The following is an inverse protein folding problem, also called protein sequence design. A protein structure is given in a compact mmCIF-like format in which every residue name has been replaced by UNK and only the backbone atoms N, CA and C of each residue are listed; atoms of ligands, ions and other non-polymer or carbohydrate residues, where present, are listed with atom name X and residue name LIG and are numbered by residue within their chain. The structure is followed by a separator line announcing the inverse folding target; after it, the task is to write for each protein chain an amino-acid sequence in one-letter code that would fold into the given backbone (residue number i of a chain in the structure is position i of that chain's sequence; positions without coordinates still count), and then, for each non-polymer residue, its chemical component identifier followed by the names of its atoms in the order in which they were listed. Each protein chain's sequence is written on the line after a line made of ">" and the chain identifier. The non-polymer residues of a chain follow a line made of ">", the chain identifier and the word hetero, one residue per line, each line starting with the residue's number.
data_IF_698275885414
#
_entry.id   IF_698275885414
#
_cell.length_a   1.000
_cell.length_b   1.000
_cell.length_c   1.000
_cell.angle_alpha   90.00
_cell.angle_beta   90.00
_cell.angle_gamma   90.00
#
_symmetry.space_group_name_H-M   'P 1'
#
loop_
_entity.id
_entity.type
_entity.pdbx_description
1 polymer ?
#
# COMPACT_ATOMS: atom_id res chain seq x y z
N UNK A 1 32.88 23.96 -26.43
CA UNK A 1 31.98 22.75 -25.93
C UNK A 1 32.69 21.61 -26.31
N UNK A 2 32.67 20.59 -25.30
CA UNK A 2 33.34 19.69 -25.05
C UNK A 2 32.18 18.32 -25.34
N UNK A 3 32.54 17.75 -26.84
CA UNK A 3 31.99 16.37 -27.05
C UNK A 3 32.44 15.51 -26.85
N UNK A 4 31.40 14.12 -26.07
CA UNK A 4 31.74 13.08 -26.09
C UNK A 4 30.49 12.23 -26.23
N UNK A 5 30.84 11.14 -27.05
CA UNK A 5 30.59 9.64 -27.47
C UNK A 5 30.15 8.86 -26.11
N UNK A 6 28.81 8.58 -25.81
CA UNK A 6 28.28 7.77 -25.00
C UNK A 6 27.98 5.95 -25.32
N UNK A 7 28.84 5.06 -25.54
CA UNK A 7 28.55 3.81 -25.85
C UNK A 7 27.67 2.82 -24.62
N UNK A 8 26.47 2.49 -25.32
CA UNK A 8 25.64 2.16 -24.47
C UNK A 8 26.09 0.26 -24.33
N UNK A 9 26.45 -0.16 -25.11
CA UNK A 9 27.20 -1.45 -25.12
C UNK A 9 28.04 -2.31 -24.18
N UNK A 10 29.17 -1.15 -24.64
CA UNK A 10 30.03 -1.11 -23.77
C UNK A 10 29.38 -0.98 -22.12
N UNK A 11 28.63 0.03 -21.71
CA UNK A 11 28.50 -0.04 -20.32
C UNK A 11 27.63 -1.48 -20.08
N UNK A 12 26.80 -2.22 -20.69
CA UNK A 12 26.10 -3.53 -20.70
C UNK A 12 27.25 -4.42 -20.64
N UNK A 13 28.44 -4.52 -21.58
CA UNK A 13 29.38 -5.60 -20.76
C UNK A 13 29.78 -5.62 -20.09
N UNK A 14 30.36 -4.27 -19.37
CA UNK A 14 30.74 -3.87 -18.03
C UNK A 14 30.00 -4.66 -16.67
N UNK A 15 28.42 -4.14 -17.40
CA UNK A 15 27.64 -4.56 -15.80
C UNK A 15 27.61 -5.84 -15.93
N UNK A 16 27.69 -6.43 -17.41
CA UNK A 16 27.69 -8.00 -17.23
C UNK A 16 29.03 -8.67 -16.86
N UNK A 17 30.14 -8.28 -17.13
CA UNK A 17 31.52 -8.59 -16.53
C UNK A 17 31.58 -8.60 -14.97
N UNK A 18 31.05 -7.16 -14.79
CA UNK A 18 31.55 -7.00 -13.26
C UNK A 18 29.63 -6.42 -12.53
N UNK A 19 28.98 -7.97 -11.79
CA UNK A 19 27.35 -7.69 -11.68
C UNK A 19 27.15 -7.16 -9.94
N UNK A 20 27.80 -6.33 -9.90
CA UNK A 20 28.16 -5.48 -8.12
C UNK A 20 26.73 -5.57 -7.86
N UNK A 21 25.82 -5.20 -8.39
CA UNK A 21 24.52 -5.02 -8.07
C UNK A 21 23.89 -6.70 -7.39
N UNK A 22 24.19 -7.54 -8.48
CA UNK A 22 23.82 -8.85 -7.86
C UNK A 22 24.79 -9.39 -6.97
N UNK A 23 25.78 -8.80 -6.36
CA UNK A 23 26.67 -9.38 -5.23
C UNK A 23 26.31 -8.42 -4.38
N UNK A 24 25.09 -7.61 -3.78
CA UNK A 24 24.86 -7.18 -2.97
C UNK A 24 24.16 -7.98 -1.42
N UNK A 25 24.43 -7.44 -0.72
CA UNK A 25 23.86 -8.49 0.68
C UNK A 25 22.01 -7.27 1.08
N UNK A 26 21.44 -7.56 0.56
CA UNK A 26 19.83 -6.76 0.62
C UNK A 26 19.21 -7.30 1.87
N UNK A 27 19.36 -8.75 1.88
CA UNK A 27 19.52 -9.57 3.48
C UNK A 27 19.76 -8.96 4.73
N UNK A 28 21.23 -8.42 4.49
CA UNK A 28 22.27 -7.58 5.53
C UNK A 28 21.63 -6.44 5.68
N UNK A 29 21.77 -5.54 4.70
CA UNK A 29 21.50 -3.89 4.71
C UNK A 29 20.51 -3.19 4.12
N UNK A 30 19.27 -4.13 3.45
CA UNK A 30 18.52 -3.63 3.04
C UNK A 30 18.80 -3.42 1.17
N UNK A 31 17.96 -2.88 0.14
CA UNK A 31 18.06 -2.19 -0.67
C UNK A 31 18.39 -0.69 -0.58
N UNK A 32 19.31 -0.05 -0.38
CA UNK A 32 19.94 1.30 -0.54
C UNK A 32 19.14 2.02 -1.42
N UNK A 33 18.05 2.38 -1.89
CA UNK A 33 18.04 3.26 -3.24
C UNK A 33 18.42 4.98 -2.71
N UNK A 34 18.98 5.27 -3.62
CA UNK A 34 19.72 6.59 -3.73
C UNK A 34 18.53 7.41 -3.55
N UNK A 35 18.50 8.27 -2.31
CA UNK A 35 17.58 9.73 -2.09
C UNK A 35 17.08 10.01 -3.11
N UNK A 36 17.57 10.04 -4.12
CA UNK A 36 17.21 10.61 -5.72
C UNK A 36 16.45 10.00 -6.98
N UNK A 37 16.27 8.24 -5.85
CA UNK A 37 15.51 7.42 -7.53
C UNK A 37 14.22 7.49 -6.50
N UNK A 38 13.82 8.39 -5.75
CA UNK A 38 12.36 8.53 -5.47
C UNK A 38 11.85 9.55 -6.34
N UNK A 39 11.13 8.31 -7.59
CA UNK A 39 9.87 8.50 -8.39
C UNK A 39 9.15 8.27 -7.44
N UNK A 40 8.47 9.30 -6.55
CA UNK A 40 7.23 9.23 -6.09
C UNK A 40 6.27 9.82 -6.89
N UNK A 41 5.97 8.46 -7.37
CA UNK A 41 4.95 8.44 -8.90
C UNK A 41 3.96 8.55 -8.24
N UNK A 42 3.42 9.75 -7.38
CA UNK A 42 1.95 9.90 -6.43
C UNK A 42 0.55 9.59 -7.18
N UNK A 43 0.73 9.10 -8.50
CA UNK A 43 -0.34 8.78 -9.74
C UNK A 43 -0.15 7.27 -9.89
N UNK A 44 -1.54 6.88 -10.03
CA UNK A 44 -1.57 5.65 -10.69
C UNK A 44 -1.46 5.74 -12.19
N UNK A 45 -0.50 5.16 -13.31
CA UNK A 45 -0.06 5.12 -14.12
C UNK A 45 -1.28 4.05 -15.57
N UNK A 46 -1.70 3.25 -14.53
CA UNK A 46 -2.42 2.12 -15.64
C UNK A 46 -3.96 2.98 -14.86
N UNK A 47 -4.36 2.52 -15.74
CA UNK A 47 -6.25 2.48 -15.28
C UNK A 47 -6.69 1.51 -14.26
N UNK A 48 -6.20 0.36 -14.44
CA UNK A 48 -6.66 -0.77 -13.29
C UNK A 48 -5.73 -1.51 -13.05
N UNK A 49 -5.69 -2.05 -11.53
CA UNK A 49 -4.71 -2.97 -10.81
C UNK A 49 -5.39 -3.99 -10.28
N UNK A 50 -4.30 -4.95 -10.16
CA UNK A 50 -5.01 -6.33 -9.25
C UNK A 50 -4.76 -6.40 -7.87
N UNK A 51 -5.66 -6.68 -7.09
CA UNK A 51 -5.48 -6.83 -5.77
C UNK A 51 -6.36 -8.25 -5.32
N UNK A 52 -5.22 -8.98 -5.87
CA UNK A 52 -6.35 -10.79 -5.72
C UNK A 52 -6.95 -11.15 -6.46
N UNK A 53 -8.43 -11.57 -6.27
CA UNK A 53 -9.43 -11.38 -6.64
C UNK A 53 -10.02 -10.34 -7.24
N UNK A 54 -9.64 -9.17 -7.18
CA UNK A 54 -10.53 -7.95 -7.29
C UNK A 54 -9.77 -7.02 -8.16
N UNK A 55 -10.54 -6.75 -8.95
CA UNK A 55 -9.45 -5.11 -9.83
C UNK A 55 -10.38 -4.22 -9.31
N UNK A 56 -8.99 -3.07 -8.95
CA UNK A 56 -9.36 -1.83 -8.75
C UNK A 56 -9.46 -0.69 -9.75
N UNK A 57 -9.73 -0.06 -9.49
CA UNK A 57 -9.78 1.50 -10.33
C UNK A 57 -8.78 1.84 -10.12
N UNK A 58 -8.10 3.20 -11.00
CA UNK A 58 -7.48 3.94 -10.56
C UNK A 58 -7.68 4.73 -9.73
N UNK A 59 -9.38 5.39 -9.79
CA UNK A 59 -9.81 6.35 -9.25
C UNK A 59 -9.90 6.03 -7.82
N UNK A 60 -9.85 4.60 -7.36
CA UNK A 60 -9.98 4.29 -6.09
C UNK A 60 -8.89 4.15 -4.90
N UNK A 61 -7.20 4.77 -5.67
CA UNK A 61 -6.22 4.22 -5.65
C UNK A 61 -5.33 5.98 -4.82
N UNK A 62 -5.34 6.19 -4.01
CA UNK A 62 -4.59 7.69 -3.56
C UNK A 62 -3.59 7.88 -3.76
N UNK A 63 -2.68 6.88 -3.18
CA UNK A 63 -1.47 6.87 -2.96
C UNK A 63 -0.72 6.04 -3.85
N UNK A 64 0.76 6.24 -4.66
CA UNK A 64 1.49 4.43 -4.81
C UNK A 64 2.97 4.91 -4.55
N UNK A 65 3.39 4.27 -4.46
CA UNK A 65 5.14 3.93 -4.41
C UNK A 65 5.47 3.47 -5.30
N UNK A 66 6.91 2.49 -5.24
CA UNK A 66 7.82 1.78 -6.45
C UNK A 66 7.01 0.49 -6.18
N UNK A 67 6.76 -0.18 -5.67
CA UNK A 67 6.61 -1.61 -4.47
C UNK A 67 5.31 -1.67 -3.93
N UNK A 68 4.47 -0.46 -3.44
CA UNK A 68 3.15 -0.81 -2.64
C UNK A 68 2.16 0.02 -3.10
N UNK A 69 0.77 0.23 -3.14
CA UNK A 69 -0.24 0.79 -3.26
C UNK A 69 -1.41 1.26 -2.05
N UNK A 70 -1.70 1.89 -1.84
CA UNK A 70 -3.02 2.76 -0.86
C UNK A 70 -4.41 2.66 -1.77
N UNK A 71 -5.56 2.92 -1.12
CA UNK A 71 -6.56 2.83 -1.80
C UNK A 71 -8.07 2.44 -0.76
N UNK A 72 -8.60 3.38 -0.92
CA UNK A 72 -10.12 3.47 0.06
C UNK A 72 -10.76 1.59 -0.21
N UNK A 73 -11.41 1.40 0.89
CA UNK A 73 -11.69 0.00 1.07
C UNK A 73 -13.00 0.45 0.72
N UNK A 74 -13.99 -0.82 -0.01
CA UNK A 74 -15.39 -0.73 -0.45
C UNK A 74 -16.11 -1.03 0.58
N UNK A 75 -16.12 -1.87 1.92
CA UNK A 75 -16.70 -1.78 2.76
C UNK A 75 -15.92 -1.20 4.66
N UNK A 76 -15.79 0.00 4.39
CA UNK A 76 -15.51 0.31 5.73
C UNK A 76 -16.03 0.03 7.11
N UNK A 77 -15.09 -0.67 7.95
CA UNK A 77 -15.47 -0.70 9.03
C UNK A 77 -15.64 0.51 10.18
N UNK A 78 -14.56 1.88 9.84
CA UNK A 78 -14.94 2.85 10.80
C UNK A 78 -15.10 4.00 9.03
N UNK A 79 -14.89 5.03 8.80
CA UNK A 79 -14.74 6.13 8.42
C UNK A 79 -13.27 6.23 8.33
N UNK A 80 -12.69 6.50 6.93
CA UNK A 80 -11.06 6.42 6.87
C UNK A 80 -10.21 5.23 6.87
N UNK A 81 -11.19 4.33 7.16
CA UNK A 81 -10.53 2.37 6.98
C UNK A 81 -9.83 2.52 5.32
N UNK A 82 -8.78 2.45 5.30
CA UNK A 82 -8.18 2.16 4.07
C UNK A 82 -7.14 0.72 4.17
N UNK A 83 -6.67 0.20 3.00
CA UNK A 83 -5.88 -0.76 2.54
C UNK A 83 -4.68 -0.36 2.34
N UNK A 84 -3.29 -1.23 2.32
CA UNK A 84 -2.02 -0.48 1.85
C UNK A 84 -2.26 -1.88 1.49
N UNK A 85 -1.03 -2.19 0.19
CA UNK A 85 -1.11 -3.54 -0.73
C UNK A 85 0.29 -3.60 -1.20
N UNK A 86 1.31 -4.67 -1.36
CA UNK A 86 2.52 -4.59 -2.73
C UNK A 86 1.00 -4.39 -3.77
N UNK A 87 2.19 -3.85 -4.86
CA UNK A 87 1.84 -4.00 -6.30
C UNK A 87 1.87 -5.48 -6.65
N UNK A 88 2.85 -6.40 -6.41
CA UNK A 88 3.25 -7.48 -6.44
C UNK A 88 2.51 -8.39 -5.97
N UNK A 89 1.23 -9.29 -6.33
CA UNK A 89 0.12 -10.20 -5.64
C UNK A 89 1.32 -11.05 -5.01
N UNK A 90 0.67 -11.15 -3.65
CA UNK A 90 1.92 -11.88 -2.93
C UNK A 90 1.05 -12.16 -1.26
N UNK A 91 0.23 -13.76 -1.24
CA UNK A 91 -0.64 -14.57 -0.42
C UNK A 91 -0.42 -14.01 1.10
N UNK A 92 0.92 -14.13 1.50
CA UNK A 92 1.73 -14.10 3.32
C UNK A 92 2.64 -12.86 2.87
N UNK A 93 2.79 -12.41 4.46
CA UNK A 93 3.77 -11.72 4.87
C UNK A 93 5.13 -12.21 4.55
N UNK A 94 5.60 -13.35 4.79
CA UNK A 94 6.82 -14.55 4.82
C UNK A 94 7.10 -13.98 2.51
N UNK A 95 5.54 -14.01 1.79
CA UNK A 95 6.43 -14.03 0.48
C UNK A 95 6.53 -13.04 0.14
N UNK A 96 7.07 -11.58 0.96
CA UNK A 96 7.93 -10.93 0.39
C UNK A 96 8.85 -10.72 0.82
N UNK A 97 9.63 -9.73 -0.52
CA UNK A 97 10.96 -9.42 -0.30
C UNK A 97 11.31 -8.41 0.59
N UNK A 98 12.77 -8.50 1.19
CA UNK A 98 12.70 -7.11 2.36
C UNK A 98 12.45 -5.81 1.71
N UNK A 99 12.98 -5.86 0.27
CA UNK A 99 12.56 -4.28 -0.03
C UNK A 99 10.74 -4.26 -0.51
N UNK A 100 10.03 -5.04 -0.51
CA UNK A 100 8.79 -4.56 -0.07
C UNK A 100 7.94 -4.78 0.94
N UNK A 101 8.60 -5.68 1.75
CA UNK A 101 8.31 -5.19 3.53
C UNK A 101 8.50 -3.70 4.03
N UNK A 102 10.02 -3.59 3.47
CA UNK A 102 10.05 -1.75 4.12
C UNK A 102 9.62 -1.05 3.10
N UNK A 103 8.92 -0.72 1.61
CA UNK A 103 8.44 -0.32 1.20
C UNK A 103 6.57 -0.06 1.97
N UNK A 104 6.05 -1.34 2.17
CA UNK A 104 4.86 -1.51 2.84
C UNK A 104 4.70 -0.96 4.20
N UNK A 105 5.60 -0.96 4.99
CA UNK A 105 5.47 -0.45 5.71
C UNK A 105 5.81 1.28 6.55
N UNK A 106 6.59 1.93 5.11
CA UNK A 106 6.87 3.23 4.98
C UNK A 106 5.79 3.50 4.34
N UNK A 107 4.77 2.94 3.33
CA UNK A 107 3.65 3.65 3.02
C UNK A 107 3.05 3.33 3.94
N UNK A 108 2.37 2.35 4.74
CA UNK A 108 1.27 2.34 6.08
C UNK A 108 1.85 3.57 6.58
N UNK A 109 3.05 3.89 7.28
CA UNK A 109 3.50 5.19 7.78
C UNK A 109 2.92 6.38 7.47
N UNK A 110 3.17 6.78 6.28
CA UNK A 110 2.72 8.01 5.64
C UNK A 110 0.95 7.77 5.70
N UNK A 111 0.60 7.08 4.91
CA UNK A 111 -1.14 6.78 4.80
C UNK A 111 -1.80 6.92 6.23
N UNK A 112 -0.77 6.61 7.67
CA UNK A 112 -1.91 6.67 9.03
C UNK A 112 -1.73 7.84 9.44
N UNK A 113 -0.73 8.75 8.93
CA UNK A 113 -0.27 10.66 9.13
C UNK A 113 -1.46 10.74 8.69
N UNK A 114 -1.65 10.56 6.99
CA UNK A 114 -2.57 11.50 6.40
C UNK A 114 -4.26 11.28 6.44
N UNK A 115 -4.31 9.73 6.96
CA UNK A 115 -5.82 9.34 7.22
C UNK A 115 -6.06 9.97 8.82
N UNK A 116 -5.42 9.90 9.50
CA UNK A 116 -5.43 10.56 11.26
C UNK A 116 -5.95 11.58 10.89
N UNK A 117 -4.76 13.04 10.34
CA UNK A 117 -4.79 14.41 10.28
C UNK A 117 -6.49 14.58 9.36
N UNK A 118 -6.52 14.40 8.11
CA UNK A 118 -7.50 14.19 7.38
C UNK A 118 -9.03 14.09 8.19
N UNK A 119 -9.56 12.62 8.88
CA UNK A 119 -10.62 12.74 9.41
C UNK A 119 -10.57 13.14 10.93
N UNK A 120 -9.72 13.49 11.14
CA UNK A 120 -9.47 14.09 12.82
C UNK A 120 -9.46 13.03 14.31
N UNK A 121 -8.88 12.23 13.64
CA UNK A 121 -8.23 11.18 14.59
C UNK A 121 -7.00 11.03 14.98
N UNK A 122 -6.57 10.66 16.32
CA UNK A 122 -5.79 11.25 17.48
C UNK A 122 -5.00 9.88 17.45
N UNK A 123 -5.60 8.72 17.10
CA UNK A 123 -4.79 7.12 17.02
C UNK A 123 -5.17 6.06 15.69
N UNK A 124 -4.50 5.09 15.55
CA UNK A 124 -4.90 4.27 14.53
C UNK A 124 -4.66 2.91 15.12
N UNK A 125 -5.54 2.30 14.52
CA UNK A 125 -5.67 0.40 14.25
C UNK A 125 -4.88 0.29 12.73
N UNK A 126 -3.95 -0.65 13.13
CA UNK A 126 -2.32 -1.35 12.25
C UNK A 126 -2.71 -2.65 12.18
N UNK A 127 -3.71 -3.32 11.53
CA UNK A 127 -3.72 -4.60 11.54
C UNK A 127 -3.47 -5.33 9.99
N UNK A 128 -3.24 -6.86 10.20
CA UNK A 128 -2.65 -7.75 9.06
C UNK A 128 -3.43 -8.97 9.34
N UNK A 129 -4.54 -9.51 8.53
CA UNK A 129 -5.19 -10.88 8.67
C UNK A 129 -4.11 -11.93 8.02
N UNK A 130 -2.77 -12.33 7.93
CA UNK A 130 -2.13 -13.00 7.60
C UNK A 130 -2.46 -14.43 7.25
N UNK A 131 -3.64 -14.99 6.43
CA UNK A 131 -4.00 -16.64 6.45
C UNK A 131 -4.98 -16.69 6.75
N UNK A 132 -6.06 -17.75 6.11
CA UNK A 132 -7.28 -17.53 6.16
C UNK A 132 -7.60 -18.28 7.71
N UNK A 133 -7.11 -18.52 8.42
CA UNK A 133 -7.05 -18.57 10.30
C UNK A 133 -6.96 -17.34 10.82
N UNK A 134 -6.64 -16.54 10.23
CA UNK A 134 -6.55 -15.07 10.81
C UNK A 134 -7.34 -14.02 10.14
N UNK A 135 -9.09 -14.71 9.64
CA UNK A 135 -9.48 -13.65 8.98
C UNK A 135 -9.35 -13.70 7.82
N UNK A 136 -7.91 -13.96 7.41
CA UNK A 136 -8.29 -13.03 5.42
C UNK A 136 -9.28 -13.91 4.13
N UNK A 137 -10.19 -12.88 3.65
CA UNK A 137 -10.77 -12.97 2.71
C UNK A 137 -10.32 -12.64 1.30
N UNK A 138 -9.46 -11.71 1.07
CA UNK A 138 -8.97 -11.74 -0.24
C UNK A 138 -7.33 -12.18 -0.24
N UNK A 139 -7.06 -13.16 -1.78
CA UNK A 139 -5.72 -13.66 -1.60
C UNK A 139 -4.79 -12.54 -2.14
N UNK A 140 -4.57 -11.57 -1.13
CA UNK A 140 -3.48 -10.91 -1.71
C UNK A 140 -3.00 -10.30 -0.02
N UNK A 141 -1.85 -10.16 0.27
CA UNK A 141 -1.71 -9.72 2.00
C UNK A 141 -1.74 -8.17 1.61
N UNK A 142 -2.84 -7.26 2.79
CA UNK A 142 -2.71 -5.76 2.69
C UNK A 142 -3.13 -5.52 4.35
N UNK A 143 -2.85 -4.67 4.60
CA UNK A 143 -2.30 -3.76 5.83
C UNK A 143 -3.67 -2.77 6.24
N UNK A 144 -4.59 -3.08 6.60
CA UNK A 144 -5.83 -2.22 7.34
C UNK A 144 -5.49 -0.61 8.13
N UNK A 145 -5.38 -0.12 7.93
CA UNK A 145 -5.40 1.38 8.50
C UNK A 145 -6.53 1.90 9.23
N UNK A 146 -7.07 1.97 9.96
CA UNK A 146 -7.90 2.38 10.51
C UNK A 146 -7.83 3.37 11.68
N UNK A 147 -8.02 4.64 11.35
CA UNK A 147 -8.01 6.34 12.19
C UNK A 147 -8.83 5.66 13.30
N UNK A 148 -8.74 6.15 14.27
CA UNK A 148 -9.35 5.72 15.73
C UNK A 148 -9.52 6.80 16.50
N UNK A 149 -11.05 7.29 16.64
CA UNK A 149 -11.45 8.51 17.97
C UNK A 149 -11.98 7.86 19.31
N UNK A 150 -11.84 8.77 20.23
CA UNK A 150 -12.40 8.74 21.65
C UNK A 150 -13.97 7.99 21.42
N UNK A 151 -14.06 6.96 21.83
CA UNK A 151 -15.74 6.24 21.82
C UNK A 151 -16.22 5.70 20.21
N UNK A 152 -14.89 5.65 19.37
CA UNK A 152 -15.50 5.22 18.32
C UNK A 152 -15.77 3.62 18.32
N UNK A 153 -16.07 3.02 19.55
CA UNK A 153 -16.01 1.40 20.13
C UNK A 153 -16.51 1.60 21.26
N UNK A 154 -17.13 1.05 21.52
CA UNK A 154 -17.54 0.57 23.58
C UNK A 154 -16.28 -0.23 23.59
N UNK A 155 -15.82 -1.25 23.45
CA UNK A 155 -14.56 -1.91 23.64
C UNK A 155 -13.52 -1.56 22.53
N UNK A 156 -13.16 -1.59 22.81
CA UNK A 156 -11.52 -1.72 21.59
C UNK A 156 -11.32 -2.73 20.96
N UNK A 157 -11.50 -4.39 21.63
CA UNK A 157 -11.31 -5.27 20.75
C UNK A 157 -12.23 -5.59 20.26
N UNK A 158 -13.50 -5.04 20.21
CA UNK A 158 -14.60 -5.04 19.05
C UNK A 158 -14.08 -4.68 18.02
N UNK A 159 -12.90 -4.05 17.60
CA UNK A 159 -12.38 -3.99 16.04
C UNK A 159 -12.04 -5.31 15.47
N UNK A 160 -11.63 -6.36 15.96
CA UNK A 160 -11.45 -7.69 15.39
C UNK A 160 -12.70 -8.24 15.54
N UNK A 161 -13.52 -8.11 15.92
CA UNK A 161 -15.15 -8.63 15.16
C UNK A 161 -15.39 -8.16 13.70
N UNK A 162 -15.55 -6.86 14.21
CA UNK A 162 -15.80 -5.75 13.17
C UNK A 162 -14.92 -6.02 11.77
N UNK A 163 -13.90 -6.22 12.18
CA UNK A 163 -12.62 -7.05 10.95
C UNK A 163 -13.17 -8.38 10.26
N UNK A 164 -13.71 -8.89 11.15
CA UNK A 164 -14.05 -10.70 10.74
C UNK A 164 -15.22 -10.19 10.06
N UNK A 165 -15.88 -9.38 9.91
CA UNK A 165 -17.73 -9.85 10.41
C UNK A 165 -17.85 -8.62 8.78
N UNK A 166 -17.28 -7.55 8.17
CA UNK A 166 -17.35 -6.28 8.20
C UNK A 166 -17.69 -6.72 6.69
N UNK A 167 -16.75 -8.10 5.63
CA UNK A 167 -16.83 -8.21 3.97
C UNK A 167 -17.88 -9.31 4.08
N UNK A 168 -18.48 -10.28 5.01
CA UNK A 168 -19.51 -10.79 4.97
C UNK A 168 -20.61 -10.69 4.98
N UNK A 169 -21.04 -9.86 5.64
CA UNK A 169 -22.51 -9.01 5.62
C UNK A 169 -22.68 -8.49 4.30
N UNK A 170 -23.46 -9.46 3.20
CA UNK A 170 -24.22 -8.68 2.21
C UNK A 170 -25.48 -7.89 2.77
N UNK A 171 -25.96 -7.77 4.04
CA UNK A 171 -27.20 -6.60 4.00
C UNK A 171 -26.83 -5.37 4.14
N UNK A 172 -25.44 -4.96 4.50
CA UNK A 172 -24.64 -3.89 4.43
C UNK A 172 -24.26 -3.03 3.14
N UNK A 173 -24.92 -1.86 3.20
CA UNK A 173 -24.62 -1.15 1.61
C UNK A 173 -23.27 -0.83 1.71
N UNK A 174 -22.83 -1.38 0.76
CA UNK A 174 -21.01 -1.31 0.06
C UNK A 174 -21.43 0.22 -0.84
N UNK A 175 -20.25 0.64 -0.68
CA UNK A 175 -19.87 1.80 -1.31
C UNK A 175 -19.99 1.86 -2.74
N UNK A 176 -20.49 3.23 -2.96
CA UNK A 176 -20.51 3.30 -4.65
C UNK A 176 -19.04 3.93 -5.23
N UNK A 177 -18.97 3.67 -6.53
CA UNK A 177 -17.57 3.58 -6.80
C UNK A 177 -17.13 5.27 -6.91
N UNK A 178 -18.29 5.82 -7.26
CA UNK A 178 -18.13 7.68 -7.25
C UNK A 178 -17.72 7.86 -5.69
N UNK A 179 -18.61 7.38 -4.07
CA UNK A 179 -18.27 7.79 -3.09
C UNK A 179 -16.43 7.37 -3.10
N UNK A 180 -16.19 6.41 -3.59
CA UNK A 180 -14.73 5.61 -3.26
C UNK A 180 -13.77 6.67 -4.01
N UNK A 181 -14.10 7.52 -5.67
CA UNK A 181 -13.59 8.09 -5.99
C UNK A 181 -13.22 9.09 -5.75
N UNK A 182 -14.42 9.92 -4.53
CA UNK A 182 -14.20 10.88 -3.94
C UNK A 182 -13.29 10.75 -2.96
N UNK A 183 -13.44 10.10 -2.43
CA UNK A 183 -12.85 9.83 -0.92
C UNK A 183 -11.08 9.48 -1.36
N UNK A 184 -11.11 9.12 -2.64
CA UNK A 184 -9.90 8.99 -2.76
C UNK A 184 -9.37 10.25 -3.57
N UNK A 185 -10.06 10.71 -4.13
CA UNK A 185 -9.11 12.51 -4.31
C UNK A 185 -8.78 13.14 -3.13
N UNK A 186 -9.60 13.44 -2.13
CA UNK A 186 -9.49 13.82 -1.15
C UNK A 186 -8.28 13.94 -0.47
N UNK A 187 -8.32 12.70 -0.34
CA UNK A 187 -6.94 11.76 0.33
C UNK A 187 -6.05 12.28 -0.52
N UNK A 188 -6.05 11.73 -2.11
CA UNK A 188 -4.93 11.97 -2.86
C UNK A 188 -4.04 13.53 -2.78
N UNK A 189 -4.93 14.17 -2.63
CA UNK A 189 -4.45 15.63 -2.46
C UNK A 189 -3.72 16.24 -1.27
N UNK A 190 -3.87 15.39 -0.18
CA UNK A 190 -3.04 14.94 1.03
C UNK A 190 -1.72 14.78 1.29
N UNK A 191 -1.02 14.15 -0.32
CA UNK A 191 0.29 13.58 -0.01
C UNK A 191 0.97 14.28 -1.19
N UNK A 192 0.44 15.28 -1.85
CA UNK A 192 1.72 16.39 -2.52
C UNK A 192 2.52 17.13 -1.46
#
# INVERSE_FOLDING_TARGET
>A
IILAEIDRELIAKVRHAIPVWSHRRTDLYGNLSPCWSSKDNGLPEKEQYQFGQVTLLASQIFYKSSLSMAFVNKMPVLPGHVLVAPIRPALRLSDLSTEEVQDLFLVVQKVQRVVEKHFGASSSTVSIQDGPDAGRSIHHIHVHVLPRKPGDFSHNDNIYVKLQEHDKDESKPKRTNEEMAEEARQLRALFR
#
